data_IF_445949703469
#
_entry.id   IF_445949703469
#
_cell.length_a   1.000
_cell.length_b   1.000
_cell.length_c   1.000
_cell.angle_alpha   90.00
_cell.angle_beta   90.00
_cell.angle_gamma   90.00
#
_symmetry.space_group_name_H-M   'P 1'
#
loop_
_entity.id
_entity.type
_entity.pdbx_description
1 polymer ?
#
# COMPACT_ATOMS: atom_id res chain seq x y z
N UNK A 1 24.54 2.85 -11.50
CA UNK A 1 23.02 3.53 -10.93
C UNK A 1 23.57 2.91 -9.54
N UNK A 2 23.14 4.38 -8.77
CA UNK A 2 23.04 3.78 -7.37
C UNK A 2 21.82 3.23 -7.46
N UNK A 3 21.39 2.32 -6.12
CA UNK A 3 20.43 1.57 -6.06
C UNK A 3 19.45 2.90 -5.58
N UNK A 4 18.18 3.26 -6.23
CA UNK A 4 17.29 4.27 -6.02
C UNK A 4 17.06 3.43 -4.81
N UNK A 5 17.24 4.41 -3.75
CA UNK A 5 16.46 3.65 -2.08
C UNK A 5 15.17 3.92 -2.00
N UNK A 6 14.68 2.99 -2.62
CA UNK A 6 13.06 2.58 -3.10
C UNK A 6 12.42 2.78 -1.92
N UNK A 7 11.76 3.42 -1.46
CA UNK A 7 10.11 2.97 -0.58
C UNK A 7 9.28 2.34 -1.30
N UNK A 8 8.71 1.72 -0.72
CA UNK A 8 6.94 1.22 -0.86
C UNK A 8 6.17 2.15 -0.92
N UNK A 9 4.99 2.17 -1.52
CA UNK A 9 3.86 3.01 -1.90
C UNK A 9 2.82 2.11 -0.44
N UNK A 10 2.94 1.37 -0.49
CA UNK A 10 2.02 0.52 0.80
C UNK A 10 3.04 0.00 1.78
N UNK A 11 2.58 -0.95 2.99
CA UNK A 11 3.13 -1.48 3.74
C UNK A 11 3.26 -2.99 2.91
N UNK A 12 4.31 -3.92 3.60
CA UNK A 12 4.53 -5.02 2.78
C UNK A 12 3.98 -5.98 3.47
N UNK A 13 2.17 -7.05 3.13
CA UNK A 13 1.89 -7.48 3.65
C UNK A 13 2.07 -8.49 4.71
N UNK A 14 3.56 -9.18 4.54
CA UNK A 14 4.20 -10.07 5.14
C UNK A 14 4.54 -9.22 6.48
N UNK A 15 4.63 -7.82 6.54
CA UNK A 15 4.76 -7.13 8.13
C UNK A 15 3.85 -7.88 8.71
N UNK A 16 2.57 -8.05 8.85
CA UNK A 16 1.27 -8.39 9.16
C UNK A 16 1.23 -9.84 9.71
N UNK A 17 1.42 -10.82 8.39
CA UNK A 17 1.27 -12.38 8.26
C UNK A 17 2.32 -12.84 9.31
N UNK A 18 3.65 -12.26 8.90
CA UNK A 18 4.75 -13.01 9.87
C UNK A 18 5.07 -12.89 11.20
N UNK A 19 3.86 -11.90 11.78
CA UNK A 19 3.90 -11.57 13.33
C UNK A 19 3.63 -12.81 14.00
N UNK A 20 4.80 -12.85 14.70
CA UNK A 20 4.60 -13.96 15.73
C UNK A 20 3.59 -13.64 17.27
N UNK A 21 3.46 -12.79 17.63
CA UNK A 21 2.70 -12.32 18.35
C UNK A 21 1.21 -12.04 17.82
N UNK A 22 -0.24 -12.65 18.51
CA UNK A 22 -1.49 -11.88 17.77
C UNK A 22 -1.73 -10.77 18.46
N UNK A 23 -1.38 -9.78 19.61
CA UNK A 23 -1.77 -8.61 19.67
C UNK A 23 -0.90 -7.93 19.13
N UNK A 24 0.51 -8.06 18.47
CA UNK A 24 0.99 -7.49 17.79
C UNK A 24 0.27 -7.25 16.13
N UNK A 25 -0.18 -8.18 15.70
CA UNK A 25 -0.84 -8.30 14.29
C UNK A 25 -1.94 -7.04 14.50
N UNK A 26 -2.87 -7.52 15.72
CA UNK A 26 -3.94 -6.78 16.22
C UNK A 26 -3.66 -5.51 16.09
N UNK A 27 -2.47 -4.90 16.62
CA UNK A 27 -1.96 -3.30 16.40
C UNK A 27 -1.46 -2.58 15.13
N UNK A 28 -1.04 -3.76 14.25
CA UNK A 28 -0.41 -3.49 12.99
C UNK A 28 -1.93 -2.77 12.29
N UNK A 29 -2.74 -4.13 12.14
CA UNK A 29 -3.94 -3.77 11.82
C UNK A 29 -5.20 -2.70 12.23
N UNK A 30 -4.74 -2.48 13.02
CA UNK A 30 -5.48 -0.61 13.64
C UNK A 30 -5.47 0.09 13.65
N UNK A 31 -3.48 0.30 13.44
CA UNK A 31 -2.73 1.32 13.13
C UNK A 31 -2.90 1.39 11.24
N UNK A 32 -3.29 0.40 11.04
CA UNK A 32 -3.56 0.58 9.51
C UNK A 32 -5.06 1.00 9.43
N UNK A 33 -5.68 0.46 9.59
CA UNK A 33 -7.08 1.22 10.22
C UNK A 33 -7.28 2.82 9.93
N UNK A 34 -6.67 3.07 10.99
CA UNK A 34 -6.70 4.52 11.48
C UNK A 34 -5.99 5.10 10.61
N UNK A 35 -5.04 4.63 9.57
CA UNK A 35 -4.20 5.44 9.06
C UNK A 35 -4.27 5.26 7.53
N UNK A 36 -5.35 4.32 7.14
CA UNK A 36 -5.86 3.56 5.64
C UNK A 36 -5.72 4.85 4.76
N UNK A 37 -7.14 5.84 5.15
CA UNK A 37 -7.31 6.67 4.06
C UNK A 37 -6.76 8.02 3.76
N UNK A 38 -5.38 8.61 4.87
CA UNK A 38 -4.65 9.14 4.41
C UNK A 38 -3.43 8.87 3.72
N UNK A 39 -3.19 7.47 4.35
CA UNK A 39 -1.93 6.82 3.17
C UNK A 39 -2.06 6.42 2.09
N UNK A 40 -3.62 6.20 1.38
CA UNK A 40 -3.49 5.90 0.28
C UNK A 40 -4.06 7.33 -0.10
N UNK A 41 -4.90 8.62 -0.07
CA UNK A 41 -4.31 9.89 -0.50
C UNK A 41 -3.61 10.71 -0.51
N UNK A 42 -2.66 9.83 0.53
CA UNK A 42 -1.02 10.49 -0.02
C UNK A 42 -1.04 10.22 -1.67
N UNK A 43 -1.11 9.04 -2.02
CA UNK A 43 -0.47 8.41 -3.42
C UNK A 43 -1.15 9.33 -4.81
N UNK A 44 -2.52 10.04 -4.10
CA UNK A 44 -2.92 11.24 -5.35
C UNK A 44 -2.37 12.33 -5.10
N UNK A 45 -1.19 12.43 -4.63
CA UNK A 45 -0.62 13.27 -4.53
C UNK A 45 0.40 13.91 -6.23
N UNK A 46 0.67 14.71 -6.41
CA UNK A 46 2.22 14.90 -7.42
C UNK A 46 3.34 14.45 -6.67
N UNK A 47 3.25 13.20 -7.78
CA UNK A 47 4.59 12.72 -6.73
C UNK A 47 4.87 12.22 -5.41
N UNK A 48 4.09 11.06 -5.31
CA UNK A 48 3.56 11.04 -3.70
C UNK A 48 5.60 10.54 -3.18
N UNK A 49 5.53 10.36 -1.86
CA UNK A 49 6.84 10.09 -1.69
C UNK A 49 6.90 8.35 -1.21
N UNK A 50 7.48 7.54 -1.51
CA UNK A 50 7.88 6.50 -1.08
C UNK A 50 8.29 6.25 0.49
N UNK A 51 7.51 5.33 1.32
CA UNK A 51 8.38 4.76 2.24
C UNK A 51 9.08 4.04 2.45
N UNK A 52 10.14 3.89 3.45
CA UNK A 52 11.26 3.01 3.58
C UNK A 52 10.18 2.01 5.03
N UNK A 53 10.45 0.96 4.46
CA UNK A 53 9.66 -0.29 5.38
C UNK A 53 10.12 -0.76 6.80
N UNK A 54 11.09 0.49 6.94
CA UNK A 54 11.71 0.71 8.60
C UNK A 54 10.35 1.85 9.26
N UNK A 55 10.26 2.52 8.76
CA UNK A 55 9.23 3.40 8.31
C UNK A 55 7.76 3.00 8.92
N UNK A 56 7.63 2.39 8.03
CA UNK A 56 6.15 1.68 8.04
C UNK A 56 6.06 0.71 8.79
N UNK A 57 6.82 0.01 9.80
CA UNK A 57 6.83 -1.29 10.53
C UNK A 57 7.03 0.01 11.87
N UNK A 58 7.32 1.22 11.78
CA UNK A 58 7.08 2.25 12.90
C UNK A 58 5.98 2.72 13.06
N UNK A 59 5.04 3.01 12.02
CA UNK A 59 4.02 3.40 12.15
C UNK A 59 2.90 2.49 12.38
N UNK A 60 3.28 0.81 11.45
CA UNK A 60 2.67 0.01 12.30
C UNK A 60 2.61 -0.04 13.55
N UNK A 61 3.53 -0.06 14.29
CA UNK A 61 3.96 -0.18 15.72
C UNK A 61 3.03 0.57 16.86
N UNK A 62 2.73 1.84 16.15
CA UNK A 62 2.46 2.86 16.77
C UNK A 62 3.37 3.83 17.71
N UNK A 63 5.09 3.90 16.91
CA UNK A 63 5.96 4.26 17.44
C UNK A 63 5.73 5.56 17.45
N UNK A 64 4.78 6.74 16.67
CA UNK A 64 4.53 8.21 17.51
C UNK A 64 3.68 8.52 17.96
N UNK A 65 3.11 7.45 19.05
CA UNK A 65 2.65 7.77 20.06
C UNK A 65 3.50 8.27 21.09
N UNK A 66 3.17 9.87 22.13
CA UNK A 66 3.77 9.91 23.20
C UNK A 66 3.75 9.56 24.44
N UNK A 67 4.55 8.42 24.75
CA UNK A 67 3.89 8.21 26.32
C UNK A 67 4.84 8.93 27.19
N UNK A 68 4.36 9.88 28.03
CA UNK A 68 4.49 10.74 29.14
C UNK A 68 5.65 10.03 29.46
N UNK A 69 6.00 9.20 29.50
CA UNK A 69 6.88 8.47 30.61
C UNK A 69 8.35 7.26 30.04
N UNK A 70 8.73 8.02 28.17
CA UNK A 70 9.53 7.53 27.88
C UNK A 70 10.73 8.34 27.17
N UNK A 71 10.81 9.31 27.48
CA UNK A 71 12.06 10.43 27.35
C UNK A 71 13.59 9.84 27.92
N UNK A 72 14.08 8.42 27.51
CA UNK A 72 15.64 8.32 27.70
C UNK A 72 15.96 7.23 26.81
N UNK A 73 15.60 7.39 25.28
CA UNK A 73 16.85 7.13 24.74
C UNK A 73 16.61 7.89 23.51
N UNK A 74 17.94 8.83 22.86
CA UNK A 74 17.65 9.62 21.52
C UNK A 74 17.46 8.51 20.37
N UNK A 75 17.39 7.83 19.85
CA UNK A 75 17.05 6.43 19.04
C UNK A 75 15.78 6.87 18.78
N UNK A 76 14.93 6.08 20.26
CA UNK A 76 13.52 6.27 20.17
C UNK A 76 12.70 7.74 20.25
N UNK A 77 13.38 8.80 20.35
CA UNK A 77 13.10 10.23 19.76
C UNK A 77 13.26 10.43 18.63
N UNK A 78 14.11 9.96 17.88
CA UNK A 78 14.81 10.69 16.23
C UNK A 78 13.50 9.34 15.44
N UNK A 79 13.00 8.54 15.89
CA UNK A 79 12.10 7.41 14.94
C UNK A 79 10.70 8.13 15.26
N UNK A 80 10.31 8.52 16.83
CA UNK A 80 9.28 9.38 16.94
C UNK A 80 9.05 10.42 16.18
N UNK A 81 10.29 11.29 15.77
CA UNK A 81 10.19 12.06 14.70
C UNK A 81 9.97 11.90 13.15
N UNK A 82 10.29 10.80 13.23
CA UNK A 82 10.28 10.36 11.49
C UNK A 82 8.57 10.20 11.08
N UNK A 83 7.95 9.19 11.97
CA UNK A 83 6.64 9.02 11.37
C UNK A 83 6.33 10.51 12.15
N UNK A 84 6.51 11.02 12.89
CA UNK A 84 5.45 12.55 13.06
C UNK A 84 6.16 13.39 11.56
N UNK A 85 7.04 13.52 11.12
CA UNK A 85 7.43 13.68 9.89
C UNK A 85 6.49 13.53 8.60
N UNK A 86 7.00 11.95 9.12
CA UNK A 86 6.06 11.51 7.38
C UNK A 86 4.49 11.70 7.82
N UNK A 87 3.84 11.65 8.76
CA UNK A 87 2.47 12.00 8.61
C UNK A 87 2.43 13.57 8.45
N UNK A 88 3.36 14.07 9.33
CA UNK A 88 3.35 15.27 8.96
C UNK A 88 3.12 16.10 7.95
N UNK A 89 4.43 15.59 7.34
CA UNK A 89 4.25 16.31 5.75
C UNK A 89 2.84 15.48 4.47
N UNK A 90 2.78 14.50 4.99
CA UNK A 90 1.20 13.55 4.52
C UNK A 90 0.40 15.01 4.92
N UNK A 91 0.24 15.60 6.00
CA UNK A 91 -0.85 16.37 6.36
C UNK A 91 -0.71 17.90 5.81
N UNK A 92 0.43 18.26 6.15
CA UNK A 92 0.45 20.16 5.71
C UNK A 92 0.38 19.62 4.07
N UNK A 93 0.81 18.67 3.44
CA UNK A 93 0.06 19.09 1.89
C UNK A 93 -1.62 19.19 2.05
N UNK A 94 -2.65 19.17 2.96
CA UNK A 94 -3.82 19.25 3.18
C UNK A 94 -4.75 20.09 3.81
N UNK A 95 -3.38 20.64 5.02
CA UNK A 95 -3.99 21.65 5.90
C UNK A 95 -5.15 20.97 7.15
N UNK A 96 -4.97 19.69 6.60
CA UNK A 96 -5.50 18.70 8.29
C UNK A 96 -4.92 18.66 9.13
N UNK A 97 -5.22 18.82 10.95
CA UNK A 97 -4.28 18.68 11.70
C UNK A 97 -5.13 17.17 12.12
N UNK A 98 -4.05 16.20 11.89
CA UNK A 98 -4.61 15.28 12.30
C UNK A 98 -3.80 14.96 13.95
N UNK A 99 -5.07 15.24 14.94
CA UNK A 99 -4.32 14.68 16.47
C UNK A 99 -4.02 13.55 16.32
N UNK A 100 -2.43 13.39 16.10
CA UNK A 100 -2.02 11.50 16.47
C UNK A 100 -2.00 11.38 18.02
N UNK A 101 -2.43 12.15 19.05
CA UNK A 101 -2.14 11.94 20.48
C UNK A 101 -3.83 11.43 20.82
N UNK A 102 -4.78 11.51 19.87
CA UNK A 102 -6.09 11.11 20.43
C UNK A 102 -6.11 9.60 19.82
N UNK A 103 -6.17 8.91 21.00
CA UNK A 103 -6.26 7.37 20.49
C UNK A 103 -7.93 7.25 20.12
N UNK A 104 -8.07 6.90 19.06
CA UNK A 104 -9.78 6.66 18.54
C UNK A 104 -10.34 5.44 19.58
N UNK A 105 -11.58 5.57 20.11
CA UNK A 105 -11.85 4.05 20.73
C UNK A 105 -12.27 3.01 19.59
N UNK A 106 -12.54 3.50 18.61
CA UNK A 106 -13.24 2.18 17.37
C UNK A 106 -12.64 2.65 16.24
N UNK A 107 -11.83 1.93 15.44
CA UNK A 107 -11.78 1.92 14.00
C UNK A 107 -12.81 1.46 12.90
N UNK A 108 -12.51 1.92 12.12
CA UNK A 108 -13.68 1.35 10.71
C UNK A 108 -13.28 0.92 9.82
N UNK A 109 -13.63 -0.42 9.24
CA UNK A 109 -13.74 -0.84 7.62
C UNK A 109 -15.29 -1.47 7.55
N UNK A 110 -15.16 -1.16 6.38
CA UNK A 110 -16.24 -1.61 5.15
C UNK A 110 -17.43 -1.14 5.87
N UNK A 111 -17.56 -0.10 6.53
CA UNK A 111 -19.02 0.50 6.92
C UNK A 111 -19.38 -0.18 8.41
N UNK A 112 -18.43 -1.01 8.62
CA UNK A 112 -18.39 -1.41 10.20
C UNK A 112 -17.29 -1.14 11.27
N UNK A 113 -17.80 -0.82 12.65
CA UNK A 113 -16.93 -0.09 13.56
C UNK A 113 -16.65 -1.22 14.89
N UNK A 114 -15.53 -1.08 14.72
CA UNK A 114 -14.61 -2.11 16.00
C UNK A 114 -13.98 -1.46 17.43
N UNK A 115 -14.71 -1.98 18.15
CA UNK A 115 -13.84 -1.37 19.63
C UNK A 115 -11.99 -1.53 19.07
N UNK A 116 -11.47 -0.59 20.16
CA UNK A 116 -9.81 -0.99 20.20
C UNK A 116 -9.40 -1.79 21.45
N UNK A 117 -10.82 -2.29 21.94
CA UNK A 117 -10.96 -3.06 23.30
C UNK A 117 -10.95 -4.83 22.65
N UNK A 118 -11.27 -4.99 21.53
CA UNK A 118 -11.38 -6.12 21.48
C UNK A 118 -11.06 -6.58 20.02
N UNK A 119 -10.56 -7.31 19.62
CA UNK A 119 -10.02 -8.12 18.63
C UNK A 119 -10.81 -7.35 16.91
N UNK A 120 -9.96 -7.68 16.07
CA UNK A 120 -10.86 -7.77 14.91
C UNK A 120 -11.12 -9.22 14.64
N UNK A 121 -11.99 -9.29 13.71
CA UNK A 121 -12.33 -10.56 13.56
C UNK A 121 -11.26 -10.98 12.09
N UNK A 122 -10.78 -12.28 11.95
CA UNK A 122 -10.13 -12.96 11.37
C UNK A 122 -10.27 -12.81 9.65
N UNK A 123 -11.50 -12.17 9.82
CA UNK A 123 -12.11 -11.78 8.02
C UNK A 123 -11.51 -10.78 8.00
N UNK A 124 -11.67 -9.48 8.52
CA UNK A 124 -11.15 -8.26 8.79
C UNK A 124 -9.54 -8.75 8.33
N UNK A 125 -8.86 -9.01 9.06
CA UNK A 125 -7.38 -9.28 8.80
C UNK A 125 -6.93 -10.00 7.78
N UNK A 126 -7.86 -11.25 7.64
CA UNK A 126 -7.63 -11.01 5.68
C UNK A 126 -7.82 -10.43 4.77
N UNK A 127 -8.67 -9.68 4.74
CA UNK A 127 -9.04 -8.56 4.36
C UNK A 127 -8.27 -7.54 3.65
N UNK A 128 -7.75 -7.23 5.10
CA UNK A 128 -6.49 -6.07 5.50
C UNK A 128 -5.21 -6.47 4.23
N UNK A 129 -5.18 -7.43 4.75
CA UNK A 129 -3.75 -8.46 3.91
C UNK A 129 -4.02 -8.17 2.42
N UNK A 130 -5.43 -8.74 1.95
CA UNK A 130 -5.53 -8.44 0.72
C UNK A 130 -5.78 -7.31 -0.05
N UNK A 131 -6.22 -6.24 0.45
CA UNK A 131 -5.99 -5.04 0.36
C UNK A 131 -4.50 -4.11 0.01
N UNK A 132 -3.61 -4.84 0.79
CA UNK A 132 -2.24 -4.50 0.90
C UNK A 132 -1.55 -5.05 0.06
N UNK A 133 -1.93 -6.55 -0.46
CA UNK A 133 -1.42 -7.32 -1.32
C UNK A 133 -1.50 -6.50 -2.70
N UNK A 134 -3.03 -6.25 -2.88
CA UNK A 134 -3.11 -5.94 -4.23
C UNK A 134 -3.09 -4.43 -4.73
N UNK A 135 -3.12 -3.97 -3.62
CA UNK A 135 -2.14 -2.37 -3.99
C UNK A 135 -1.11 -1.75 -4.07
N UNK A 136 -0.20 -3.24 -3.57
CA UNK A 136 1.20 -2.79 -4.00
C UNK A 136 1.25 -3.67 -4.95
N UNK A 137 0.56 -4.86 -5.58
CA UNK A 137 1.23 -5.22 -6.64
C UNK A 137 0.67 -3.86 -7.97
N UNK A 138 -1.10 -3.24 -8.22
CA UNK A 138 -0.80 -2.32 -8.68
C UNK A 138 0.20 -0.86 -8.79
N UNK A 139 0.80 -0.52 -7.87
CA UNK A 139 1.71 0.15 -7.28
C UNK A 139 2.80 -0.04 -8.41
N UNK A 140 3.44 -1.07 -8.21
CA UNK A 140 4.69 -1.97 -8.23
C UNK A 140 5.00 -1.92 -9.69
N UNK A 141 3.72 -2.57 -10.38
CA UNK A 141 3.82 -3.10 -12.00
C UNK A 141 3.58 -2.00 -12.51
N UNK A 142 2.65 -0.72 -12.02
CA UNK A 142 2.87 0.54 -12.80
C UNK A 142 4.13 1.06 -12.47
N UNK A 143 4.26 1.00 -11.30
CA UNK A 143 5.73 2.12 -11.29
C UNK A 143 6.90 1.76 -12.03
N UNK A 144 7.03 0.07 -12.07
CA UNK A 144 7.54 -0.34 -13.44
C UNK A 144 7.48 -0.54 -14.62
N UNK A 145 6.41 -0.45 -14.69
CA UNK A 145 5.81 -0.31 -16.42
C UNK A 145 6.27 0.87 -16.72
N UNK A 146 5.60 2.32 -16.03
CA UNK A 146 6.04 3.56 -16.42
C UNK A 146 7.85 3.84 -16.99
N UNK A 147 8.98 3.30 -15.74
CA UNK A 147 10.15 3.25 -15.97
C UNK A 147 10.65 2.11 -17.03
N UNK A 148 9.95 1.39 -17.84
CA UNK A 148 10.31 0.49 -18.97
C UNK A 148 9.79 0.80 -19.80
N UNK A 149 8.70 1.00 -19.83
CA UNK A 149 7.78 1.89 -21.47
C UNK A 149 8.64 2.34 -22.28
N UNK A 150 9.50 2.14 -23.18
CA UNK A 150 10.46 2.59 -24.01
C UNK A 150 9.36 3.99 -24.67
N UNK A 151 10.27 5.25 -24.50
CA UNK A 151 9.79 6.60 -24.84
C UNK A 151 9.64 6.98 -26.40
N UNK A 152 9.86 6.02 -27.55
CA UNK A 152 10.04 5.83 -28.41
C UNK A 152 8.54 5.10 -28.87
N UNK A 153 8.02 4.53 -28.13
CA UNK A 153 6.81 4.47 -28.82
C UNK A 153 5.59 5.39 -29.39
N UNK A 154 5.09 5.15 -30.03
CA UNK A 154 3.88 5.53 -30.71
C UNK A 154 3.02 6.38 -30.03
N UNK A 155 1.64 7.22 -29.99
CA UNK A 155 0.70 7.30 -29.09
C UNK A 155 -0.60 6.37 -29.18
N UNK A 156 -0.38 5.70 -30.44
CA UNK A 156 -1.23 4.52 -30.70
C UNK A 156 -0.81 3.21 -30.08
N UNK A 157 0.47 2.74 -30.05
CA UNK A 157 1.29 2.25 -29.19
C UNK A 157 0.83 2.07 -27.36
N UNK A 158 1.23 3.26 -27.56
CA UNK A 158 1.32 4.07 -25.81
C UNK A 158 -0.01 3.45 -25.54
N UNK A 159 -1.22 4.01 -25.88
CA UNK A 159 -2.59 3.77 -25.77
C UNK A 159 -2.88 2.60 -25.54
N UNK A 160 -2.68 1.56 -26.45
CA UNK A 160 -2.94 -0.22 -26.76
C UNK A 160 -1.86 -0.40 -25.45
N UNK A 161 -0.79 -0.13 -25.16
CA UNK A 161 0.16 -0.56 -23.59
C UNK A 161 -0.52 -0.15 -22.55
N UNK A 162 -1.07 1.28 -22.33
CA UNK A 162 -1.74 1.27 -21.32
C UNK A 162 -2.84 0.54 -21.06
N UNK A 163 -3.77 0.18 -22.29
CA UNK A 163 -5.51 -0.81 -21.69
C UNK A 163 -4.85 -2.48 -21.54
N UNK A 164 -3.41 -2.53 -22.08
CA UNK A 164 -2.52 -4.00 -21.31
C UNK A 164 -2.44 -3.80 -19.66
N UNK A 165 -1.93 -2.79 -19.87
CA UNK A 165 -1.60 -2.50 -18.13
C UNK A 165 -2.62 -2.40 -17.31
N UNK A 166 -3.89 -1.70 -17.43
CA UNK A 166 -5.31 -2.33 -17.20
C UNK A 166 -5.67 -3.52 -17.12
N UNK A 167 -5.69 -4.20 -17.99
CA UNK A 167 -6.17 -5.01 -17.76
C UNK A 167 -5.51 -6.50 -17.36
N UNK A 168 -4.63 -6.14 -16.86
CA UNK A 168 -3.32 -7.13 -15.36
C UNK A 168 -4.47 -6.47 -14.11
N UNK A 169 -5.10 -6.03 -13.93
CA UNK A 169 -6.01 -5.21 -12.61
C UNK A 169 -7.56 -5.37 -12.76
N UNK A 170 -7.74 -6.82 -12.28
CA UNK A 170 -9.16 -7.02 -12.03
C UNK A 170 -9.82 -5.96 -11.09
N UNK A 171 -11.27 -5.67 -10.76
CA UNK A 171 -11.85 -4.42 -10.14
C UNK A 171 -12.40 -3.22 -10.83
N UNK A 172 -13.47 -2.98 -10.24
CA UNK A 172 -14.21 -1.77 -9.93
C UNK A 172 -12.69 -0.30 -10.55
N UNK A 173 -13.34 -0.12 -11.75
CA UNK A 173 -12.38 1.39 -12.61
C UNK A 173 -10.72 0.92 -12.65
N UNK A 174 -10.41 0.31 -13.42
CA UNK A 174 -8.79 0.43 -14.47
C UNK A 174 -8.51 1.09 -14.14
N UNK A 175 -8.87 3.12 -14.22
CA UNK A 175 -8.20 4.03 -14.69
C UNK A 175 -7.79 4.53 -12.74
N UNK A 176 -8.90 3.62 -11.59
CA UNK A 176 -7.59 4.09 -10.53
C UNK A 176 -6.93 3.28 -9.69
N UNK A 177 -6.06 3.24 -9.74
CA UNK A 177 -4.81 2.22 -9.14
C UNK A 177 -5.25 1.97 -7.83
N UNK A 178 -5.89 3.13 -7.22
CA UNK A 178 -5.94 3.61 -5.36
C UNK A 178 -7.53 2.50 -5.19
N UNK A 179 -8.33 2.54 -5.93
CA UNK A 179 -9.44 2.01 -6.10
C UNK A 179 -9.55 0.18 -5.75
N UNK A 180 -10.18 -0.30 -5.10
CA UNK A 180 -10.20 -1.97 -4.30
C UNK A 180 -11.56 -1.93 -4.48
N UNK A 181 -11.86 -3.31 -5.25
CA UNK A 181 -13.39 -3.67 -5.01
C UNK A 181 -13.22 -5.14 -4.33
N UNK A 182 -13.59 -5.36 -3.12
CA UNK A 182 -14.16 -6.36 -2.61
C UNK A 182 -15.06 -7.77 -2.66
N UNK A 183 -15.57 -6.93 -3.62
CA UNK A 183 -16.90 -8.21 -4.21
C UNK A 183 -16.00 -8.92 -5.24
N UNK A 184 -14.86 -8.79 -5.75
CA UNK A 184 -14.43 -9.03 -6.91
C UNK A 184 -13.02 -10.01 -6.17
N UNK A 185 -12.67 -10.12 -5.18
CA UNK A 185 -12.08 -10.71 -4.24
C UNK A 185 -11.37 -12.07 -5.55
N UNK A 186 -11.98 -12.82 -5.94
CA UNK A 186 -12.05 -13.89 -6.56
C UNK A 186 -11.51 -13.77 -8.23
N UNK A 187 -11.48 -12.49 -8.48
CA UNK A 187 -11.32 -12.20 -10.21
C UNK A 187 -9.69 -12.02 -10.49
N UNK A 188 -9.34 -12.11 -11.52
CA UNK A 188 -7.99 -11.77 -12.54
C UNK A 188 -6.88 -13.07 -12.02
N UNK A 189 -5.79 -12.82 -10.95
CA UNK A 189 -5.31 -13.32 -10.80
C UNK A 189 -5.37 -14.14 -9.75
N UNK A 190 -6.36 -13.76 -8.57
CA UNK A 190 -6.95 -14.57 -7.80
C UNK A 190 -7.83 -15.36 -8.18
N UNK A 191 -8.19 -15.80 -9.27
CA UNK A 191 -9.47 -16.45 -9.85
C UNK A 191 -9.16 -17.98 -9.79
N UNK A 192 -10.13 -18.57 -8.69
CA UNK A 192 -10.47 -19.80 -8.56
C UNK A 192 -10.13 -20.93 -9.47
N UNK A 193 -10.70 -20.54 -10.75
CA UNK A 193 -10.24 -21.42 -12.31
C UNK A 193 -9.27 -21.15 -13.03
N UNK A 194 -7.96 -21.86 -13.05
CA UNK A 194 -7.12 -21.28 -13.88
C UNK A 194 -7.24 -20.83 -15.43
N UNK A 195 -8.03 -21.03 -15.91
CA UNK A 195 -8.84 -20.52 -17.36
C UNK A 195 -9.48 -19.21 -17.03
N UNK A 196 -10.28 -18.72 -16.33
CA UNK A 196 -10.44 -17.58 -15.69
C UNK A 196 -9.46 -16.32 -15.43
N UNK A 197 -8.25 -16.92 -15.32
CA UNK A 197 -6.54 -16.22 -14.95
C UNK A 197 -6.11 -15.37 -16.14
N UNK A 198 -6.22 -16.21 -17.35
CA UNK A 198 -5.85 -15.97 -18.71
C UNK A 198 -5.90 -14.70 -19.28
N UNK A 199 -7.30 -13.77 -19.05
CA UNK A 199 -6.96 -12.52 -19.55
C UNK A 199 -5.86 -11.90 -18.60
N UNK A 200 -5.95 -11.85 -17.43
CA UNK A 200 -4.69 -10.98 -16.52
C UNK A 200 -3.26 -11.22 -16.59
N UNK A 201 -3.32 -12.62 -16.88
CA UNK A 201 -1.71 -13.37 -17.34
C UNK A 201 -1.67 -12.87 -18.75
N UNK A 202 -1.96 -12.97 -19.52
CA UNK A 202 -1.79 -12.43 -20.82
C UNK A 202 -1.99 -10.89 -21.04
N UNK A 203 -2.06 -10.15 -20.66
CA UNK A 203 -2.07 -8.88 -20.56
C UNK A 203 -0.84 -8.57 -19.73
N UNK A 204 -0.71 -9.48 -18.70
CA UNK A 204 1.09 -9.20 -17.78
C UNK A 204 2.02 -9.65 -18.67
N UNK A 205 1.77 -10.28 -19.84
CA UNK A 205 2.80 -11.06 -20.69
C UNK A 205 2.82 -10.08 -21.65
N UNK A 206 2.22 -9.38 -22.29
CA UNK A 206 2.01 -8.47 -23.28
C UNK A 206 2.33 -7.23 -22.49
N UNK A 207 2.31 -6.27 -22.02
CA UNK A 207 3.11 -5.68 -21.27
C UNK A 207 4.41 -5.72 -20.65
N UNK A 208 5.23 -6.80 -20.34
CA UNK A 208 6.24 -7.55 -20.09
C UNK A 208 7.39 -7.47 -21.42
N UNK A 209 6.61 -8.21 -22.81
CA UNK A 209 7.12 -8.32 -24.19
C UNK A 209 7.69 -6.57 -24.55
N UNK A 210 6.86 -5.41 -24.18
CA UNK A 210 7.03 -4.05 -24.75
C UNK A 210 8.37 -3.57 -23.68
N UNK A 211 8.68 -3.85 -22.43
CA UNK A 211 10.10 -3.98 -21.84
C UNK A 211 11.07 -4.13 -22.35
N UNK A 212 12.13 -3.34 -22.47
CA UNK A 212 13.82 -3.58 -22.62
C UNK A 212 14.06 -4.88 -22.03
N UNK A 213 14.80 -5.92 -23.17
CA UNK A 213 15.72 -6.33 -22.38
C UNK A 213 16.75 -6.31 -21.34
N UNK A 214 16.21 -6.21 -20.45
CA UNK A 214 17.36 -6.08 -19.23
C UNK A 214 18.27 -7.11 -19.23
N UNK A 215 19.61 -7.26 -19.71
CA UNK A 215 20.58 -7.84 -19.52
C UNK A 215 20.91 -7.31 -18.33
N UNK A 216 20.75 -7.86 -16.70
CA UNK A 216 21.47 -7.96 -15.87
C UNK A 216 22.76 -8.49 -15.53
N UNK A 217 23.85 -7.04 -15.90
CA UNK A 217 25.30 -7.56 -15.93
C UNK A 217 25.45 -7.49 -14.24
#
# INVERSE_FOLDING_TARGET
PDPVQGGYAFPDPALIVTVAKHEKTMTYCRNWLRFRDILIFRLSQPSPRLILNSTWRQLLNGDFQTSDMAATSSCTAAQKTSVRDLLGNCLLCIGVDVNLSEIPDAVSWRDQSFSIKSDLPDVVVKEIVWELSHLNFRCELSALDRMLTPTSLSTEELAKHAQRLRDCFSGADPSNLLAVDFDQTREGFAAEVPVARKISLFALRDVMMVWPYVVVK
#
